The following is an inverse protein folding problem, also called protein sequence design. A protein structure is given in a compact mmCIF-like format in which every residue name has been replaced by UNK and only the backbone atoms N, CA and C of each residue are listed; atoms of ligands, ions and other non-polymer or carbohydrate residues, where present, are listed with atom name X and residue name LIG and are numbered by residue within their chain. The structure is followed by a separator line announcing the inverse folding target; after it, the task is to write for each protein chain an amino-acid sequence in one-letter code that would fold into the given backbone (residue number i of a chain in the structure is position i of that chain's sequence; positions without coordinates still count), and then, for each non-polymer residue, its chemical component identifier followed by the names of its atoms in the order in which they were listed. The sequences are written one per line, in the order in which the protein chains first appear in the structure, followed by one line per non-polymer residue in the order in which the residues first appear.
data_IF_473928636446
#
_entry.id   IF_473928636446
#
_cell.length_a   1.000
_cell.length_b   1.000
_cell.length_c   1.000
_cell.angle_alpha   90.00
_cell.angle_beta   90.00
_cell.angle_gamma   90.00
#
_symmetry.space_group_name_H-M   'P 1'
#
loop_
_entity.id
_entity.type
_entity.pdbx_description
1 polymer ?
#
# COMPACT_ATOMS: atom_id res chain seq x y z
N UNK A 1 13.43 -22.59 -23.79
CA UNK A 1 13.18 -22.78 -22.78
C UNK A 1 12.43 -23.94 -22.14
N UNK A 2 12.80 -24.90 -22.63
CA UNK A 2 11.93 -26.34 -22.58
C UNK A 2 12.74 -27.43 -21.46
N UNK A 3 14.08 -26.94 -21.76
CA UNK A 3 14.78 -28.16 -21.27
C UNK A 3 14.68 -28.07 -19.52
N UNK A 4 14.70 -27.04 -18.51
CA UNK A 4 14.75 -26.64 -17.11
C UNK A 4 13.12 -27.51 -16.58
N UNK A 5 12.25 -27.33 -17.63
CA UNK A 5 11.07 -28.21 -16.84
C UNK A 5 11.09 -29.94 -16.70
N UNK A 6 11.65 -30.23 -18.34
CA UNK A 6 11.65 -31.46 -18.30
C UNK A 6 12.92 -32.39 -17.58
N UNK A 7 13.93 -31.12 -17.43
CA UNK A 7 14.94 -32.25 -15.72
C UNK A 7 14.23 -32.07 -14.47
N UNK A 8 13.30 -30.93 -14.21
CA UNK A 8 12.36 -31.03 -13.26
C UNK A 8 11.38 -32.17 -12.77
N UNK A 9 11.03 -32.37 -14.05
CA UNK A 9 9.99 -33.76 -13.89
C UNK A 9 10.54 -35.28 -13.80
N UNK A 10 11.60 -35.22 -14.62
CA UNK A 10 12.29 -36.41 -14.52
C UNK A 10 12.88 -37.02 -13.06
N UNK A 11 12.99 -35.86 -12.21
CA UNK A 11 13.11 -36.22 -10.75
C UNK A 11 12.31 -36.51 -9.75
N UNK A 12 10.85 -36.12 -10.23
CA UNK A 12 9.90 -36.17 -9.05
C UNK A 12 9.16 -37.54 -8.75
N UNK A 13 9.51 -38.74 -9.76
CA UNK A 13 9.59 -39.70 -9.27
C UNK A 13 10.13 -40.06 -7.78
N UNK A 14 11.37 -39.30 -7.15
CA UNK A 14 12.02 -39.77 -6.01
C UNK A 14 11.69 -39.28 -4.65
N UNK A 15 10.83 -38.56 -4.77
CA UNK A 15 10.12 -37.75 -4.14
C UNK A 15 8.78 -37.97 -3.86
N UNK A 16 8.06 -39.56 -3.41
CA UNK A 16 6.66 -39.96 -2.74
C UNK A 16 5.59 -38.93 -2.22
N UNK A 17 6.33 -37.94 -1.25
CA UNK A 17 5.72 -36.74 -0.79
C UNK A 17 5.14 -35.42 -1.92
N UNK A 18 5.93 -35.46 -2.75
CA UNK A 18 5.12 -34.83 -4.12
C UNK A 18 5.07 -35.59 -5.37
N UNK A 19 4.47 -36.54 -5.63
CA UNK A 19 4.50 -37.28 -6.26
C UNK A 19 2.89 -37.46 -6.47
N UNK A 20 2.46 -37.74 -5.38
CA UNK A 20 0.88 -37.77 -4.88
C UNK A 20 -0.33 -36.67 -5.22
N UNK A 21 0.05 -35.58 -4.73
CA UNK A 21 -0.12 -34.33 -5.23
C UNK A 21 -0.39 -34.10 -6.73
N UNK A 22 0.88 -34.21 -7.15
CA UNK A 22 1.03 -33.94 -8.57
C UNK A 22 0.37 -35.05 -10.17
N UNK A 23 -0.06 -36.49 -9.04
CA UNK A 23 -0.93 -37.18 -10.02
C UNK A 23 -1.94 -37.03 -9.62
N UNK A 24 -2.55 -36.21 -9.12
CA UNK A 24 -4.39 -35.72 -8.06
C UNK A 24 -4.16 -34.69 -8.69
N UNK A 25 -3.55 -34.12 -9.73
CA UNK A 25 -3.51 -33.07 -10.72
C UNK A 25 -3.88 -31.31 -9.81
N UNK A 26 -2.93 -31.30 -8.51
CA UNK A 26 -2.84 -30.57 -7.55
C UNK A 26 -1.67 -29.18 -7.76
N UNK A 27 -1.42 -28.89 -9.19
CA UNK A 27 -1.10 -28.07 -9.13
C UNK A 27 -1.25 -27.86 -11.23
N UNK A 28 -2.22 -28.42 -11.52
CA UNK A 28 -2.59 -28.60 -12.80
C UNK A 28 -3.59 -26.87 -12.83
N UNK A 29 -3.40 -26.05 -11.39
CA UNK A 29 -4.65 -24.93 -12.18
C UNK A 29 -3.39 -24.02 -11.47
N UNK A 30 -2.15 -23.26 -12.11
CA UNK A 30 -1.45 -22.33 -12.13
C UNK A 30 -2.42 -21.20 -11.00
N UNK A 31 -2.27 -21.09 -9.91
CA UNK A 31 -2.99 -19.98 -9.11
C UNK A 31 -2.10 -18.51 -10.15
N UNK A 32 -2.89 -17.73 -10.65
CA UNK A 32 -1.84 -16.80 -11.47
C UNK A 32 -1.11 -16.35 -10.56
N UNK A 33 0.00 -16.49 -10.60
CA UNK A 33 1.34 -15.74 -9.37
C UNK A 33 1.68 -14.29 -9.40
N UNK A 34 1.23 -13.91 -11.11
CA UNK A 34 1.41 -12.78 -11.08
C UNK A 34 0.33 -11.71 -10.58
N UNK A 35 -1.13 -12.52 -11.00
CA UNK A 35 -2.53 -12.17 -10.58
C UNK A 35 -2.50 -12.05 -8.95
N UNK A 36 -2.29 -12.62 -8.42
CA UNK A 36 -2.02 -12.97 -7.26
C UNK A 36 -1.09 -12.17 -6.95
N UNK A 37 0.29 -11.90 -6.92
CA UNK A 37 1.26 -11.02 -6.90
C UNK A 37 0.67 -9.71 -6.87
N UNK A 38 0.27 -9.27 -7.79
CA UNK A 38 -0.57 -7.75 -8.20
C UNK A 38 -1.55 -7.60 -7.43
N UNK A 39 -2.30 -8.32 -6.90
CA UNK A 39 -3.18 -8.02 -6.39
C UNK A 39 -3.11 -7.37 -4.77
N UNK A 40 -2.05 -8.22 -4.58
CA UNK A 40 -1.40 -7.83 -2.98
C UNK A 40 -0.89 -6.57 -3.11
N UNK A 41 -0.09 -6.09 -3.94
CA UNK A 41 0.37 -5.08 -3.69
C UNK A 41 -0.72 -3.93 -4.55
N UNK A 42 -1.49 -4.04 -4.89
CA UNK A 42 -2.44 -3.16 -4.88
C UNK A 42 -3.41 -2.83 -3.79
N UNK A 43 -3.70 -3.99 -2.97
CA UNK A 43 -4.87 -4.17 -1.75
C UNK A 43 -3.64 -3.31 -0.89
N UNK A 44 -2.25 -3.38 -0.43
CA UNK A 44 -1.36 -3.15 -0.08
C UNK A 44 -1.13 -1.43 0.03
N UNK A 45 -1.00 -1.18 -1.22
CA UNK A 45 -0.78 0.43 -2.23
C UNK A 45 -1.87 0.83 -1.81
N UNK A 46 -3.34 0.56 -1.76
CA UNK A 46 -4.49 1.22 -1.26
C UNK A 46 -4.42 1.53 -0.29
N UNK A 47 -4.37 0.30 0.56
CA UNK A 47 -4.34 0.62 2.12
C UNK A 47 -3.46 1.77 2.56
N UNK A 48 -2.29 2.18 1.96
CA UNK A 48 -1.35 3.02 2.32
C UNK A 48 -2.33 4.51 1.75
N UNK A 49 -2.86 4.83 0.67
CA UNK A 49 -3.49 5.80 0.12
C UNK A 49 -4.78 6.20 1.21
N UNK A 50 -5.53 5.00 1.52
CA UNK A 50 -6.80 5.24 2.50
C UNK A 50 -6.02 6.33 3.66
N UNK A 51 -4.97 5.39 4.66
CA UNK A 51 -4.36 6.02 6.21
C UNK A 51 -4.10 6.91 5.44
N UNK A 52 -3.45 7.81 4.77
CA UNK A 52 -3.08 8.94 4.11
C UNK A 52 -4.40 10.00 3.91
N UNK A 53 -5.07 9.65 3.41
CA UNK A 53 -6.41 10.26 3.71
C UNK A 53 -7.34 10.77 4.94
N UNK A 54 -6.98 9.53 5.53
CA UNK A 54 -8.20 9.61 6.87
C UNK A 54 -7.08 10.52 7.94
N UNK A 55 -6.07 10.61 7.88
CA UNK A 55 -5.03 10.91 8.76
C UNK A 55 -5.26 12.64 8.65
N UNK A 56 -5.41 12.99 7.64
CA UNK A 56 -5.24 14.54 7.11
C UNK A 56 -6.37 15.34 7.24
N UNK A 57 -7.50 15.45 8.16
CA UNK A 57 -8.83 16.20 7.74
C UNK A 57 -8.14 17.20 9.42
N UNK A 58 -7.25 17.96 9.38
CA UNK A 58 -6.41 18.55 10.03
C UNK A 58 -7.10 19.96 9.94
N UNK A 59 -7.69 20.24 11.27
CA UNK A 59 -8.49 21.80 11.29
C UNK A 59 -7.46 22.80 11.94
N UNK A 60 -7.84 23.99 11.46
CA UNK A 60 -7.30 25.24 11.99
C UNK A 60 -6.72 25.44 13.10
N UNK A 61 -5.55 25.27 13.84
CA UNK A 61 -5.83 25.70 15.59
C UNK A 61 -5.80 26.80 15.56
N UNK A 62 -6.11 27.95 14.88
CA UNK A 62 -6.34 29.52 15.06
C UNK A 62 -7.91 29.71 14.83
N UNK A 63 -8.35 29.08 14.40
CA UNK A 63 -9.95 29.64 13.74
C UNK A 63 -11.14 27.80 13.43
N UNK A 64 -9.99 26.54 13.37
CA UNK A 64 -10.92 25.57 13.82
C UNK A 64 -11.55 25.01 12.82
N UNK A 65 -11.23 25.98 11.60
CA UNK A 65 -11.76 25.69 9.66
C UNK A 65 -10.77 24.27 9.26
N UNK A 66 -11.01 23.82 8.44
CA UNK A 66 -10.64 22.93 7.48
C UNK A 66 -9.24 23.32 7.26
N UNK A 67 -8.18 22.84 6.88
CA UNK A 67 -7.20 23.20 6.35
C UNK A 67 -7.44 22.65 5.08
N UNK A 68 -6.81 23.67 3.99
CA UNK A 68 -6.71 22.82 2.27
C UNK A 68 -5.39 21.83 2.42
N UNK A 69 -6.21 20.93 0.96
CA UNK A 69 -5.21 19.63 1.16
C UNK A 69 -4.22 20.44 0.06
N UNK A 70 -3.32 20.24 0.55
CA UNK A 70 -2.24 20.42 -0.85
C UNK A 70 -2.05 19.06 -1.47
N UNK A 71 -1.57 19.29 -3.07
CA UNK A 71 -1.64 18.23 -3.46
C UNK A 71 -0.32 17.55 -3.77
N UNK A 72 1.04 18.33 -3.52
CA UNK A 72 2.38 18.24 -3.12
C UNK A 72 2.95 19.03 -2.28
N UNK A 73 4.51 18.21 -1.59
CA UNK A 73 4.49 19.20 -0.48
C UNK A 73 4.47 19.23 0.87
N UNK A 74 5.13 19.81 1.57
CA UNK A 74 4.37 19.55 3.26
C UNK A 74 3.41 19.95 3.46
N UNK A 75 2.01 19.27 4.07
CA UNK A 75 1.21 20.08 4.74
C UNK A 75 1.11 21.44 5.47
N UNK A 76 -0.38 22.19 5.07
CA UNK A 76 -0.22 23.53 5.82
C UNK A 76 -1.25 23.37 6.84
N UNK A 77 -0.51 23.96 7.64
CA UNK A 77 -0.52 23.71 9.31
C UNK A 77 -2.22 24.76 9.50
N UNK A 78 -2.20 25.76 9.03
CA UNK A 78 -3.18 26.96 9.49
C UNK A 78 -3.91 27.13 7.68
N UNK A 79 -5.14 27.29 7.69
CA UNK A 79 -6.28 27.53 6.47
C UNK A 79 -5.76 28.32 5.87
N UNK A 80 -4.85 29.56 6.30
CA UNK A 80 -4.52 31.13 5.78
C UNK A 80 -3.17 31.73 6.15
N UNK A 81 -2.53 32.69 5.32
CA UNK A 81 -1.44 33.42 5.83
C UNK A 81 -2.12 34.24 7.14
N UNK A 82 -3.21 34.94 7.02
CA UNK A 82 -3.84 35.69 8.42
C UNK A 82 -3.79 34.67 9.53
N UNK A 83 -4.37 34.08 9.30
CA UNK A 83 -4.83 32.71 11.11
C UNK A 83 -3.37 32.33 11.22
N UNK A 84 -2.25 31.99 10.12
CA UNK A 84 -0.77 31.87 11.00
C UNK A 84 -0.17 33.10 11.77
N UNK A 85 -0.86 34.72 11.15
CA UNK A 85 0.35 35.38 11.44
C UNK A 85 -0.97 36.02 13.04
N UNK A 86 -2.44 35.85 13.10
CA UNK A 86 -3.16 36.10 14.25
C UNK A 86 -2.66 34.78 15.24
N UNK A 87 -1.98 33.59 14.77
CA UNK A 87 -1.14 32.71 15.92
C UNK A 87 0.04 32.83 16.63
N UNK A 88 1.23 33.49 15.37
CA UNK A 88 2.15 33.48 15.99
C UNK A 88 1.75 35.27 17.11
N UNK A 89 1.02 36.43 16.74
CA UNK A 89 1.11 37.20 17.24
C UNK A 89 0.46 36.85 18.94
N UNK A 90 -0.19 35.89 19.18
CA UNK A 90 -0.73 35.71 20.36
C UNK A 90 0.11 35.16 21.10
N UNK A 91 1.41 34.16 20.33
CA UNK A 91 2.66 33.47 20.88
C UNK A 91 3.48 34.70 21.48
N UNK A 92 3.70 35.81 20.67
CA UNK A 92 4.72 36.75 21.06
C UNK A 92 4.05 37.97 22.14
N UNK A 93 2.50 38.02 22.15
CA UNK A 93 2.23 38.90 23.33
C UNK A 93 1.70 38.38 24.86
N UNK A 94 2.59 37.66 25.01
CA UNK A 94 2.52 36.98 26.38
C UNK A 94 3.66 36.46 26.73
#
# INVERSE_FOLDING_TARGET
MRKIADRLYARLDRSPTLLQPWQAGGYDEPVDSFEFGLQRVLDGTGSLIQRRYETRDVMCPSCGAPTQRSDAGRPRTYCSPACRQRAYRRRTSH
#
